data_IF_166784449176
#
_entry.id   IF_166784449176
#
_cell.length_a   1.000
_cell.length_b   1.000
_cell.length_c   1.000
_cell.angle_alpha   90.00
_cell.angle_beta   90.00
_cell.angle_gamma   90.00
#
_symmetry.space_group_name_H-M   'P 1'
#
loop_
_entity.id
_entity.type
_entity.pdbx_description
1 polymer ?
#
# COMPACT_ATOMS: atom_id res chain seq x y z
N UNK A 1 -55.13 -1.84 -36.27
CA UNK A 1 -53.53 -0.63 -36.04
C UNK A 1 -53.10 -0.24 -35.02
N UNK A 2 -53.53 -0.32 -33.74
CA UNK A 2 -53.08 0.24 -32.40
C UNK A 2 -51.39 -0.61 -31.96
N UNK A 3 -51.57 -1.96 -31.87
CA UNK A 3 -50.61 -2.67 -31.50
C UNK A 3 -49.08 -2.19 -32.42
N UNK A 4 -49.13 -1.84 -33.35
CA UNK A 4 -47.99 -1.89 -34.17
C UNK A 4 -46.73 -0.17 -33.34
N UNK A 5 -47.63 0.72 -32.98
CA UNK A 5 -47.41 1.96 -32.79
C UNK A 5 -46.46 1.40 -30.79
N UNK A 6 -47.39 0.79 -30.17
CA UNK A 6 -46.49 0.54 -28.89
C UNK A 6 -45.38 -0.65 -29.23
N UNK A 7 -45.22 -1.57 -29.69
CA UNK A 7 -43.75 -1.97 -29.83
C UNK A 7 -42.37 -1.29 -30.42
N UNK A 8 -42.93 -0.45 -31.13
CA UNK A 8 -42.05 0.63 -32.04
C UNK A 8 -41.58 1.55 -30.29
N UNK A 9 -42.44 2.20 -30.11
CA UNK A 9 -41.66 2.67 -29.00
C UNK A 9 -41.24 1.63 -27.77
N UNK A 10 -41.35 0.62 -27.81
CA UNK A 10 -40.73 -0.37 -26.47
C UNK A 10 -39.95 -1.04 -27.29
N UNK A 11 -39.65 -0.92 -28.54
CA UNK A 11 -38.42 -1.41 -29.16
C UNK A 11 -36.83 0.21 -28.74
N UNK A 12 -37.65 1.08 -28.91
CA UNK A 12 -36.82 2.28 -28.87
C UNK A 12 -36.46 2.65 -27.52
N UNK A 13 -37.30 2.33 -26.59
CA UNK A 13 -36.85 2.39 -24.99
C UNK A 13 -35.67 1.07 -24.60
N UNK A 14 -36.24 -0.19 -24.97
CA UNK A 14 -35.02 -1.05 -25.00
C UNK A 14 -33.78 -0.84 -25.35
N UNK A 15 -33.91 -0.04 -26.99
CA UNK A 15 -32.53 0.15 -27.30
C UNK A 15 -31.71 1.62 -26.61
N UNK A 16 -32.37 2.27 -26.00
CA UNK A 16 -31.98 3.46 -24.96
C UNK A 16 -31.39 3.06 -23.52
N UNK A 17 -32.27 1.86 -23.00
CA UNK A 17 -31.86 1.55 -21.59
C UNK A 17 -30.25 0.24 -22.21
N UNK A 18 -30.62 -0.49 -23.45
CA UNK A 18 -29.74 -0.92 -23.66
C UNK A 18 -27.82 -0.13 -23.79
N UNK A 19 -28.28 0.93 -24.41
CA UNK A 19 -27.06 1.45 -24.69
C UNK A 19 -26.83 2.37 -23.47
N UNK A 20 -27.77 3.02 -22.81
CA UNK A 20 -27.34 3.64 -21.47
C UNK A 20 -26.67 3.08 -20.62
N UNK A 21 -26.79 1.58 -20.38
CA UNK A 21 -26.27 0.49 -19.25
C UNK A 21 -24.97 -0.06 -19.64
N UNK A 22 -24.53 -0.04 -21.20
CA UNK A 22 -23.28 -0.41 -21.79
C UNK A 22 -22.68 1.01 -21.20
N UNK A 23 -23.18 2.10 -21.38
CA UNK A 23 -22.03 3.18 -21.01
C UNK A 23 -21.75 3.46 -19.60
N UNK A 24 -22.72 3.19 -19.03
CA UNK A 24 -23.06 3.25 -17.60
C UNK A 24 -21.54 2.42 -17.38
N UNK A 25 -21.66 0.73 -17.74
CA UNK A 25 -21.01 0.04 -17.20
C UNK A 25 -19.30 0.46 -17.58
N UNK A 26 -18.95 0.69 -18.92
CA UNK A 26 -18.06 1.82 -18.93
C UNK A 26 -17.34 2.33 -18.30
N UNK A 27 -17.91 3.53 -17.93
CA UNK A 27 -17.71 4.49 -16.90
C UNK A 27 -17.10 4.12 -15.94
N UNK A 28 -17.77 3.20 -15.11
CA UNK A 28 -17.72 2.30 -13.76
C UNK A 28 -16.12 1.84 -13.92
N UNK A 29 -16.60 0.90 -15.39
CA UNK A 29 -14.71 0.01 -15.32
C UNK A 29 -13.85 1.12 -15.33
N UNK A 30 -13.98 2.41 -16.15
CA UNK A 30 -13.13 2.96 -16.46
C UNK A 30 -12.26 3.82 -15.14
N UNK A 31 -13.76 4.08 -14.22
CA UNK A 31 -13.36 4.69 -13.21
C UNK A 31 -12.35 3.89 -12.29
N UNK A 32 -12.63 2.71 -12.15
CA UNK A 32 -12.26 1.73 -11.76
C UNK A 32 -10.86 1.67 -11.36
N UNK A 33 -10.65 1.28 -13.01
CA UNK A 33 -9.06 1.35 -13.54
C UNK A 33 -8.12 2.51 -12.89
N UNK A 34 -8.88 3.80 -13.41
CA UNK A 34 -8.42 5.14 -13.26
C UNK A 34 -7.96 5.35 -11.48
N UNK A 35 -8.87 4.73 -10.65
CA UNK A 35 -8.51 5.00 -9.07
C UNK A 35 -7.42 3.44 -8.60
N UNK A 36 -7.46 2.63 -9.43
CA UNK A 36 -6.76 1.69 -9.34
C UNK A 36 -4.97 1.77 -9.67
N UNK A 37 -4.90 2.53 -10.58
CA UNK A 37 -3.44 2.82 -10.94
C UNK A 37 -3.34 4.27 -10.25
N UNK A 38 -4.21 5.20 -9.50
CA UNK A 38 -3.92 6.47 -9.00
C UNK A 38 -3.91 6.26 -7.66
N UNK A 39 -3.76 4.69 -7.13
CA UNK A 39 -3.91 4.58 -5.78
C UNK A 39 -2.61 4.25 -5.68
N UNK A 40 -1.96 4.32 -4.56
CA UNK A 40 -0.95 4.20 -3.94
C UNK A 40 -0.82 2.30 -3.90
N UNK A 41 0.06 1.61 -5.05
CA UNK A 41 -0.35 0.20 -4.33
C UNK A 41 0.41 -0.43 -3.23
N UNK A 42 1.23 0.08 -2.67
CA UNK A 42 1.62 0.24 -1.19
C UNK A 42 0.95 0.35 -0.20
N UNK A 43 0.09 0.75 -0.08
CA UNK A 43 -0.72 1.39 0.64
C UNK A 43 -2.06 0.44 1.39
N UNK A 44 -1.64 -0.04 2.59
CA UNK A 44 -2.07 -1.26 3.55
C UNK A 44 -0.74 -1.88 4.36
N UNK A 45 -1.02 -2.31 5.07
CA UNK A 45 -0.11 -2.83 6.25
C UNK A 45 -0.01 -4.31 5.65
N UNK A 46 1.50 -4.60 5.53
CA UNK A 46 2.21 -5.66 5.29
C UNK A 46 2.89 -6.58 6.23
N UNK A 47 2.83 -7.55 6.72
CA UNK A 47 3.54 -8.20 7.53
C UNK A 47 4.78 -9.26 6.81
N UNK A 48 6.05 -8.86 7.45
CA UNK A 48 6.62 -9.85 6.65
C UNK A 48 7.08 -11.27 7.18
N UNK A 49 6.63 -12.68 6.78
CA UNK A 49 6.49 -14.20 6.65
C UNK A 49 7.58 -14.36 7.93
N UNK A 50 9.19 -13.90 7.92
CA UNK A 50 10.27 -14.55 8.89
C UNK A 50 10.97 -13.55 9.69
N UNK A 51 11.10 -11.82 10.22
CA UNK A 51 10.87 -11.60 11.04
C UNK A 51 9.67 -11.06 11.48
N UNK A 52 8.76 -11.05 11.56
CA UNK A 52 7.34 -10.54 12.22
C UNK A 52 7.30 -9.24 12.28
N UNK A 53 8.30 -8.53 11.07
CA UNK A 53 7.80 -7.20 11.02
C UNK A 53 6.81 -6.57 10.54
N UNK A 54 6.21 -5.69 11.03
CA UNK A 54 4.89 -4.87 10.32
C UNK A 54 5.06 -3.50 9.62
N UNK A 55 4.73 -3.37 8.52
CA UNK A 55 5.05 -2.04 7.62
C UNK A 55 3.59 -1.62 7.26
N UNK A 56 2.96 -0.67 7.68
CA UNK A 56 1.75 0.09 7.31
C UNK A 56 2.45 1.35 6.68
N UNK A 57 1.98 1.68 5.23
CA UNK A 57 1.95 2.58 4.56
C UNK A 57 0.63 3.40 4.40
N UNK A 58 0.77 4.75 5.45
CA UNK A 58 -0.27 5.52 4.94
C UNK A 58 -0.31 6.81 4.38
N UNK A 59 -1.38 7.02 3.39
CA UNK A 59 -1.05 8.53 2.64
C UNK A 59 -0.26 8.33 1.78
N UNK A 60 0.38 9.51 1.45
CA UNK A 60 1.51 9.68 0.72
C UNK A 60 2.52 9.66 0.80
N UNK A 61 3.42 9.87 1.98
CA UNK A 61 4.96 10.12 2.80
C UNK A 61 5.13 9.32 4.08
N UNK A 62 4.38 8.38 4.64
CA UNK A 62 4.26 8.08 5.86
C UNK A 62 4.65 6.42 5.67
N UNK A 63 5.27 5.98 6.43
CA UNK A 63 4.97 4.46 6.84
C UNK A 63 5.29 4.41 8.02
N UNK A 64 4.56 3.63 8.77
CA UNK A 64 4.89 3.23 10.46
C UNK A 64 5.34 1.70 10.34
N UNK A 65 6.82 1.74 10.58
CA UNK A 65 7.42 -0.17 10.63
C UNK A 65 7.23 -0.61 12.39
N UNK A 66 7.01 -1.45 12.39
CA UNK A 66 7.25 -2.12 13.81
C UNK A 66 7.99 -3.57 13.63
N UNK A 67 8.70 -4.02 14.68
CA UNK A 67 8.73 -5.03 15.05
C UNK A 67 8.52 -5.77 16.26
N UNK A 68 7.26 -6.49 16.39
CA UNK A 68 6.49 -7.16 17.80
C UNK A 68 7.63 -8.27 18.39
N UNK A 69 8.04 -8.91 17.47
CA UNK A 69 8.85 -9.69 17.77
C UNK A 69 10.25 -9.62 18.66
N UNK A 70 10.30 -8.79 18.07
CA UNK A 70 12.13 -8.46 18.65
C UNK A 70 11.77 -7.37 19.84
N UNK A 71 10.64 -6.27 19.88
CA UNK A 71 10.29 -5.81 20.88
C UNK A 71 9.22 -5.54 21.61
N UNK A 72 8.73 -7.07 22.07
CA UNK A 72 7.92 -8.14 22.93
C UNK A 72 6.34 -7.12 22.65
N UNK A 73 5.93 -6.98 21.45
CA UNK A 73 4.21 -6.73 21.15
C UNK A 73 4.54 -5.32 21.96
N UNK A 74 5.56 -4.32 22.64
CA UNK A 74 5.37 -3.38 22.95
C UNK A 74 5.13 -2.45 21.73
N UNK A 75 4.13 -1.28 22.13
CA UNK A 75 3.58 -0.56 20.42
C UNK A 75 4.45 0.19 19.73
N UNK A 76 5.43 -0.31 19.70
CA UNK A 76 6.13 0.63 18.97
C UNK A 76 6.36 0.79 17.43
N UNK A 77 6.06 1.92 16.99
CA UNK A 77 5.74 1.89 15.41
C UNK A 77 6.76 3.36 15.25
N UNK A 78 7.54 2.75 14.62
CA UNK A 78 8.87 4.06 14.21
C UNK A 78 8.13 4.56 12.90
N UNK A 79 7.66 5.99 12.95
CA UNK A 79 7.21 6.76 11.64
C UNK A 79 8.60 6.47 10.87
N UNK A 80 8.43 6.73 9.43
CA UNK A 80 9.42 6.52 8.47
C UNK A 80 8.94 7.50 7.73
N UNK A 81 9.48 8.03 6.40
CA UNK A 81 9.10 8.83 5.53
C UNK A 81 9.67 8.16 3.87
N UNK A 82 8.48 7.67 3.03
CA UNK A 82 8.99 6.89 2.12
C UNK A 82 8.96 8.08 0.64
N UNK A 83 9.54 7.68 0.19
CA UNK A 83 9.37 8.07 -1.54
C UNK A 83 9.51 7.07 -2.21
N UNK A 84 8.09 7.20 -3.51
CA UNK A 84 7.89 5.82 -4.36
C UNK A 84 7.76 6.34 -5.70
N UNK A 85 8.38 5.65 -6.81
CA UNK A 85 8.64 6.29 -7.93
C UNK A 85 7.75 4.88 -8.78
N UNK A 86 6.55 5.29 -9.09
CA UNK A 86 6.18 3.78 -10.02
C UNK A 86 6.15 4.03 -11.14
N UNK A 87 7.11 4.86 -11.94
CA UNK A 87 7.21 4.05 -13.24
C UNK A 87 8.71 3.15 -13.04
N UNK A 88 9.64 3.53 -12.19
CA UNK A 88 10.69 2.68 -12.05
C UNK A 88 10.60 1.43 -11.20
N UNK A 89 9.16 1.57 -10.49
CA UNK A 89 8.85 0.56 -9.26
C UNK A 89 10.02 0.44 -7.88
N UNK A 90 10.36 1.89 -7.52
CA UNK A 90 11.41 2.18 -6.64
C UNK A 90 10.68 3.06 -5.78
N UNK A 91 11.10 2.37 -4.36
CA UNK A 91 10.29 2.38 -3.01
C UNK A 91 11.86 2.57 -2.16
N UNK A 92 11.70 3.83 -1.76
CA UNK A 92 12.79 4.17 -0.63
C UNK A 92 12.14 4.67 0.94
N UNK A 93 12.82 4.12 1.63
CA UNK A 93 12.22 4.59 2.66
C UNK A 93 13.50 5.10 3.75
N UNK A 94 13.05 6.37 4.46
CA UNK A 94 14.29 7.23 4.92
C UNK A 94 13.35 7.17 6.91
N UNK A 95 14.62 7.30 7.61
CA UNK A 95 14.36 7.41 9.10
C UNK A 95 15.03 8.54 9.19
N UNK A 96 14.10 9.35 9.88
CA UNK A 96 14.87 10.59 10.78
C UNK A 96 15.03 9.97 12.18
N UNK A 97 16.53 10.46 12.92
CA UNK A 97 16.74 10.21 14.03
C UNK A 97 15.83 11.08 14.98
N UNK A 98 15.44 12.02 14.70
CA UNK A 98 14.24 12.89 15.63
C UNK A 98 12.94 11.96 15.80
N UNK A 99 12.73 11.38 14.91
CA UNK A 99 11.19 10.34 15.13
C UNK A 99 11.73 9.39 16.17
N UNK A 100 13.04 8.87 15.61
CA UNK A 100 13.59 7.43 16.89
C UNK A 100 13.90 7.96 18.60
N UNK A 101 14.19 9.18 18.38
CA UNK A 101 14.21 9.73 19.63
C UNK A 101 12.47 10.13 20.53
N UNK A 102 11.90 10.53 19.60
CA UNK A 102 10.64 10.22 19.68
C UNK A 102 10.07 8.86 20.36
N UNK A 103 10.11 7.84 19.27
CA UNK A 103 9.82 6.57 20.21
C UNK A 103 10.43 6.48 21.55
N UNK A 104 11.66 6.28 21.51
CA UNK A 104 12.37 5.71 22.71
C UNK A 104 12.10 7.01 24.12
N UNK A 105 11.55 8.03 23.92
CA UNK A 105 11.06 9.25 24.94
C UNK A 105 9.41 8.72 25.29
N UNK A 106 9.03 7.78 24.40
CA UNK A 106 7.43 7.61 24.93
C UNK A 106 7.72 6.58 25.34
N UNK A 107 8.92 5.11 24.69
CA UNK A 107 8.57 4.06 25.33
C UNK A 107 9.34 4.11 26.76
N UNK A 108 10.47 4.82 26.86
CA UNK A 108 11.24 5.00 28.34
C UNK A 108 12.18 3.97 28.00
N UNK A 109 12.61 3.66 29.61
CA UNK A 109 13.35 2.07 29.59
C UNK A 109 13.52 1.06 29.08
N UNK A 110 12.33 0.63 28.38
CA UNK A 110 11.20 -0.50 27.63
C UNK A 110 12.04 -0.61 26.60
N UNK A 111 12.58 -0.06 26.22
CA UNK A 111 13.21 -0.30 24.53
C UNK A 111 14.55 0.13 24.43
N UNK A 112 16.06 -1.01 24.32
CA UNK A 112 17.22 -0.66 23.92
C UNK A 112 17.30 0.84 22.59
N UNK A 113 17.71 1.73 22.93
CA UNK A 113 17.90 2.77 22.18
C UNK A 113 18.66 2.56 20.61
N UNK A 114 19.78 1.76 21.22
CA UNK A 114 20.87 1.20 19.78
C UNK A 114 20.18 0.08 19.27
N UNK A 115 19.56 -0.99 19.72
CA UNK A 115 18.57 -1.55 18.62
C UNK A 115 17.20 -1.42 17.98
N UNK A 116 16.74 -0.37 18.97
CA UNK A 116 15.90 0.57 17.79
C UNK A 116 16.12 1.04 16.36
N UNK A 117 17.67 1.56 16.57
CA UNK A 117 18.44 2.37 15.64
C UNK A 117 18.77 1.24 14.66
N UNK A 118 19.39 0.04 15.20
CA UNK A 118 20.04 -0.93 14.05
C UNK A 118 18.58 -1.45 13.74
N UNK A 119 17.64 -1.64 14.10
CA UNK A 119 16.73 -1.72 13.42
C UNK A 119 16.03 -0.87 12.24
N UNK A 120 15.74 -0.04 12.58
CA UNK A 120 15.21 0.97 11.60
C UNK A 120 16.49 1.20 10.67
N UNK A 121 17.55 1.14 10.69
CA UNK A 121 18.45 1.59 9.89
C UNK A 121 18.52 -0.03 8.83
N UNK A 122 18.28 -0.97 9.16
CA UNK A 122 18.60 -1.84 8.50
C UNK A 122 17.41 -2.27 7.30
N UNK A 123 16.32 -1.17 7.78
CA UNK A 123 15.17 -1.12 6.56
C UNK A 123 15.07 0.12 6.04
N UNK A 124 15.94 1.33 6.42
CA UNK A 124 16.37 2.38 5.68
C UNK A 124 16.93 2.62 4.49
N UNK A 125 16.27 1.70 3.54
CA UNK A 125 17.29 1.51 2.25
C UNK A 125 15.75 1.86 0.72
N UNK A 126 16.41 2.05 -0.24
CA UNK A 126 15.91 2.05 -1.41
C UNK A 126 15.88 0.08 -1.79
N UNK A 127 14.61 0.55 -2.58
CA UNK A 127 14.34 -1.21 -3.14
C UNK A 127 13.78 -0.71 -4.05
N UNK A 128 13.46 -2.22 -5.27
CA UNK A 128 12.99 -2.53 -6.30
C UNK A 128 11.45 -3.30 -6.10
N UNK A 129 10.28 -2.79 -6.24
CA UNK A 129 8.95 -3.27 -5.45
C UNK A 129 8.66 -3.82 -6.26
N UNK A 130 7.70 -5.05 -5.90
CA UNK A 130 6.40 -5.76 -7.28
C UNK A 130 5.52 -6.15 -5.91
N UNK A 131 4.43 -6.05 -6.16
CA UNK A 131 2.90 -6.41 -5.99
C UNK A 131 1.90 -7.62 -6.46
N UNK A 132 2.21 -8.73 -6.05
CA UNK A 132 1.82 -10.01 -7.20
C UNK A 132 0.80 -10.80 -5.91
N UNK A 133 -0.38 -10.54 -5.93
CA UNK A 133 -1.14 -11.92 -5.79
C UNK A 133 -2.01 -11.00 -3.86
N UNK A 134 -1.78 -9.94 -3.56
CA UNK A 134 -1.71 -9.89 -2.24
C UNK A 134 -0.22 -10.10 -1.52
N UNK A 135 0.86 -10.27 -2.01
CA UNK A 135 2.16 -10.35 -1.52
C UNK A 135 2.85 -9.00 -2.03
N UNK A 136 4.03 -8.57 -1.13
CA UNK A 136 4.87 -7.10 -1.43
C UNK A 136 6.15 -7.90 -1.53
N UNK A 137 6.79 -7.83 -2.37
CA UNK A 137 8.08 -8.61 -2.70
C UNK A 137 8.80 -6.88 -2.75
N UNK A 138 9.93 -6.47 -1.78
CA UNK A 138 11.16 -5.40 -1.88
C UNK A 138 12.22 -5.58 -1.72
N UNK A 139 13.13 -5.72 -3.11
CA UNK A 139 14.58 -6.50 -3.11
C UNK A 139 14.90 -5.32 -2.66
N UNK A 140 16.20 -5.24 -1.95
CA UNK A 140 17.31 -4.40 -2.00
C UNK A 140 17.94 -4.43 -3.15
N UNK A 141 18.21 -3.01 -3.60
CA UNK A 141 18.81 -2.43 -5.00
C UNK A 141 20.34 -2.16 -4.99
N UNK A 142 20.49 -2.25 -3.58
CA UNK A 142 22.39 -2.44 -3.77
C UNK A 142 22.55 -4.08 -3.46
N UNK A 143 22.26 -4.44 -2.17
CA UNK A 143 22.80 -6.06 -2.20
C UNK A 143 21.46 -7.26 -3.06
N UNK A 144 20.86 -6.40 -3.49
CA UNK A 144 19.71 -7.75 -4.03
C UNK A 144 18.99 -8.52 -2.75
N UNK A 145 19.02 -8.14 -1.59
CA UNK A 145 18.31 -9.05 -1.06
C UNK A 145 17.08 -8.84 -0.95
N UNK A 146 15.94 -10.18 -1.00
CA UNK A 146 14.68 -10.29 -0.84
C UNK A 146 13.58 -9.96 0.59
N UNK A 147 12.76 -9.27 0.66
CA UNK A 147 12.03 -9.01 2.01
C UNK A 147 10.58 -9.17 1.33
N UNK A 148 10.07 -10.33 1.84
CA UNK A 148 8.70 -10.48 1.59
C UNK A 148 7.69 -10.81 2.61
N UNK A 149 6.63 -9.88 1.79
CA UNK A 149 5.32 -9.47 3.15
C UNK A 149 4.22 -9.70 2.67
N UNK A 150 3.55 -9.93 3.11
CA UNK A 150 2.10 -10.26 2.91
C UNK A 150 0.92 -9.48 3.80
N UNK A 151 0.20 -9.49 2.74
CA UNK A 151 -1.18 -8.25 2.88
C UNK A 151 -1.87 -8.38 4.20
N UNK A 152 -2.05 -8.09 5.62
CA UNK A 152 -2.90 -8.35 6.32
C UNK A 152 -4.26 -7.50 5.93
#
# INVERSE_FOLDING_TARGET
>A
MFAKNDEEKRSWLWRIVSSVSTIVIILIVAFFLTKMFRSNPLEGSWQDEESGMIMTVKGKTTVYVSWPEQFDDSQVKVPMEYSMDKDTKTFTLNVEDTDLDAVVKKAGDSIDEAELRDAADSVATTYDYSVEAGQLTLTDREYGDQMILDRQ
#
